data_IF_817646100818
#
_entry.id   IF_817646100818
#
_cell.length_a   1.000
_cell.length_b   1.000
_cell.length_c   1.000
_cell.angle_alpha   90.00
_cell.angle_beta   90.00
_cell.angle_gamma   90.00
#
_symmetry.space_group_name_H-M   'P 1'
#
loop_
_entity.id
_entity.type
_entity.pdbx_description
1 polymer ?
#
# COMPACT_ATOMS: atom_id res chain seq x y z
N UNK A 1 -11.28 24.45 15.54
CA UNK A 1 -10.99 23.48 16.56
C UNK A 1 -9.50 23.84 15.97
N UNK A 2 -8.01 23.46 16.15
CA UNK A 2 -6.31 23.16 15.62
C UNK A 2 -6.55 22.06 16.45
N UNK A 3 -6.09 20.79 15.57
CA UNK A 3 -4.95 19.78 16.24
C UNK A 3 -3.62 19.96 15.77
N UNK A 4 -2.82 19.74 16.12
CA UNK A 4 -1.03 19.39 15.78
C UNK A 4 -0.87 18.28 16.12
N UNK A 5 -0.35 17.48 15.15
CA UNK A 5 0.52 15.76 15.66
C UNK A 5 2.04 16.37 15.41
N UNK A 6 2.53 15.33 15.89
CA UNK A 6 3.97 14.60 15.78
C UNK A 6 3.87 13.36 15.68
N UNK A 7 4.70 13.09 15.08
CA UNK A 7 5.19 11.56 14.95
C UNK A 7 6.12 10.94 14.41
N UNK A 8 6.99 9.75 14.90
CA UNK A 8 8.10 9.12 14.78
C UNK A 8 7.70 8.00 14.18
N UNK A 9 7.75 7.73 13.37
CA UNK A 9 8.00 5.59 12.77
C UNK A 9 9.22 5.47 12.46
N UNK A 10 9.85 4.13 12.57
CA UNK A 10 10.76 3.77 12.10
C UNK A 10 10.56 2.16 11.79
N UNK A 11 10.84 2.06 11.22
CA UNK A 11 10.71 0.00 10.22
C UNK A 11 12.63 -0.06 9.53
N UNK A 12 12.22 -1.11 10.24
CA UNK A 12 14.17 -1.82 9.76
C UNK A 12 13.78 -3.28 9.94
N UNK A 13 14.47 -4.07 8.64
CA UNK A 13 14.21 -5.40 8.96
C UNK A 13 15.62 -5.71 8.40
N UNK A 14 16.05 -6.99 8.87
CA UNK A 14 17.48 -7.07 8.88
C UNK A 14 17.48 -9.09 8.68
N UNK A 15 18.27 -9.42 7.53
CA UNK A 15 18.03 -10.94 7.26
C UNK A 15 19.66 -11.00 7.26
N UNK A 16 19.64 -11.99 8.08
CA UNK A 16 21.70 -12.91 8.02
C UNK A 16 21.00 -14.28 7.71
N UNK A 17 22.01 -14.36 6.56
CA UNK A 17 21.73 -16.01 5.92
C UNK A 17 23.31 -16.53 6.51
N UNK A 18 23.50 -17.13 6.95
CA UNK A 18 24.42 -18.52 7.09
C UNK A 18 24.41 -19.58 6.35
N UNK A 19 25.73 -19.85 5.71
CA UNK A 19 25.52 -21.46 5.20
C UNK A 19 27.21 -22.24 5.53
N UNK A 20 27.42 -22.95 5.93
CA UNK A 20 28.71 -23.57 6.28
C UNK A 20 28.63 -25.04 6.08
N UNK A 21 29.22 -25.15 4.85
CA UNK A 21 29.61 -26.40 4.16
C UNK A 21 30.77 -26.94 4.47
N UNK A 22 30.81 -28.56 5.36
CA UNK A 22 32.57 -29.48 5.18
C UNK A 22 31.95 -30.45 4.39
N UNK A 23 33.31 -30.78 3.79
CA UNK A 23 33.38 -32.06 2.88
C UNK A 23 34.50 -32.63 3.40
N UNK A 24 34.69 -34.21 3.59
CA UNK A 24 36.15 -34.70 3.74
C UNK A 24 36.06 -35.07 2.08
N UNK A 25 37.43 -34.59 1.99
CA UNK A 25 37.76 -35.25 0.52
C UNK A 25 38.70 -36.95 1.08
N UNK A 26 38.55 -37.99 0.00
CA UNK A 26 39.14 -38.83 -0.23
C UNK A 26 40.43 -39.43 0.54
N UNK A 27 41.49 -38.02 0.79
CA UNK A 27 42.61 -37.84 0.90
C UNK A 27 42.57 -37.87 2.42
N UNK A 28 41.34 -38.02 3.41
CA UNK A 28 41.40 -37.26 4.98
C UNK A 28 41.10 -35.69 5.17
N UNK A 29 41.83 -35.17 3.66
CA UNK A 29 41.28 -33.42 3.90
C UNK A 29 40.28 -32.68 4.04
N UNK A 30 39.88 -31.95 5.31
CA UNK A 30 38.93 -31.34 5.21
C UNK A 30 39.00 -29.57 4.46
N UNK A 31 37.54 -29.94 3.72
CA UNK A 31 37.02 -28.91 3.02
C UNK A 31 36.14 -27.83 3.75
N UNK A 32 36.16 -26.16 3.97
CA UNK A 32 34.92 -25.97 4.83
C UNK A 32 34.84 -24.97 3.66
N UNK A 33 33.19 -24.33 3.14
CA UNK A 33 33.17 -23.30 2.40
C UNK A 33 31.94 -22.65 3.43
N UNK A 34 32.11 -21.16 3.83
CA UNK A 34 31.36 -20.51 4.48
C UNK A 34 30.92 -19.33 3.89
N UNK A 35 29.43 -19.20 3.84
CA UNK A 35 29.02 -18.06 2.95
C UNK A 35 27.97 -17.16 4.17
N UNK A 36 28.44 -16.28 4.38
CA UNK A 36 27.35 -15.32 5.13
C UNK A 36 26.79 -14.09 4.30
N UNK A 37 25.35 -13.90 4.76
CA UNK A 37 25.30 -12.31 3.41
C UNK A 37 24.10 -11.93 4.64
N UNK A 38 24.25 -10.36 4.59
CA UNK A 38 23.41 -9.68 5.95
C UNK A 38 23.04 -8.59 5.10
N UNK A 39 21.65 -8.69 4.50
CA UNK A 39 20.73 -7.88 4.37
C UNK A 39 19.94 -6.86 5.07
N UNK A 40 19.90 -5.78 5.06
CA UNK A 40 19.47 -4.56 5.64
C UNK A 40 18.84 -3.49 5.02
N UNK A 41 17.43 -3.55 5.15
CA UNK A 41 16.45 -2.49 4.47
C UNK A 41 15.68 -1.46 5.74
N UNK A 42 15.51 -0.09 5.60
CA UNK A 42 14.52 0.16 6.41
C UNK A 42 13.73 1.94 5.94
N UNK A 43 12.96 2.63 6.39
CA UNK A 43 12.39 4.30 6.71
C UNK A 43 12.19 4.33 8.10
N UNK A 44 12.75 5.95 8.14
CA UNK A 44 12.57 6.35 9.38
C UNK A 44 11.46 7.39 9.03
N UNK A 45 10.75 8.06 9.25
CA UNK A 45 10.02 9.04 9.07
C UNK A 45 9.48 10.07 10.20
N UNK A 46 9.69 11.18 10.42
CA UNK A 46 9.48 12.05 10.81
C UNK A 46 8.09 13.18 9.87
N UNK A 47 6.72 13.30 11.25
CA UNK A 47 6.05 14.03 10.51
C UNK A 47 5.76 14.99 11.50
N UNK A 48 5.11 16.13 11.33
CA UNK A 48 4.87 17.36 11.47
C UNK A 48 3.30 17.38 10.86
N UNK A 49 2.36 17.62 11.88
CA UNK A 49 1.14 17.98 10.62
C UNK A 49 0.48 19.03 11.60
N UNK A 50 -0.30 20.15 11.35
CA UNK A 50 -1.45 20.61 11.82
C UNK A 50 -2.77 20.74 10.85
N UNK A 51 -3.69 20.61 11.39
CA UNK A 51 -5.46 20.53 11.14
C UNK A 51 -5.80 21.46 11.69
N UNK A 52 -6.74 22.46 10.82
CA UNK A 52 -7.73 23.14 11.27
C UNK A 52 -9.45 22.89 10.75
N UNK A 53 -10.27 23.08 11.76
CA UNK A 53 -11.96 22.70 11.90
C UNK A 53 -12.61 23.95 11.63
N UNK A 54 -12.78 24.50 10.76
CA UNK A 54 -13.46 25.60 11.04
C UNK A 54 -15.00 26.10 10.34
N UNK A 55 -16.38 26.05 11.10
CA UNK A 55 -17.35 26.23 11.31
C UNK A 55 -18.27 27.78 10.96
N UNK A 56 -17.63 28.31 9.71
CA UNK A 56 -18.37 29.66 9.16
C UNK A 56 -20.00 29.84 9.33
N UNK A 57 -19.96 28.65 8.88
CA UNK A 57 -21.68 28.65 8.66
C UNK A 57 -22.20 27.29 8.93
N UNK A 58 -23.72 27.24 9.14
CA UNK A 58 -24.40 25.99 9.31
C UNK A 58 -24.35 25.38 8.00
N UNK A 59 -24.37 25.90 6.96
CA UNK A 59 -24.20 25.49 5.50
C UNK A 59 -22.34 24.84 4.90
N UNK A 60 -21.22 25.64 5.80
CA UNK A 60 -20.09 25.53 5.64
C UNK A 60 -19.28 24.64 6.42
N UNK A 61 -18.39 23.59 6.24
CA UNK A 61 -17.56 22.91 7.41
C UNK A 61 -16.59 23.07 6.79
N UNK A 62 -15.30 23.65 7.01
CA UNK A 62 -14.19 23.96 6.01
C UNK A 62 -13.10 23.01 7.16
N UNK A 63 -12.30 22.17 6.50
CA UNK A 63 -11.02 21.68 7.30
C UNK A 63 -9.76 22.17 6.15
N UNK A 64 -8.92 22.02 7.14
CA UNK A 64 -7.80 23.06 5.97
C UNK A 64 -6.57 22.53 6.88
N UNK A 65 -5.28 22.40 6.45
CA UNK A 65 -3.90 21.86 6.76
C UNK A 65 -2.81 22.06 6.15
N UNK A 66 -1.72 22.01 6.80
CA UNK A 66 -0.45 21.53 6.39
C UNK A 66 0.57 20.27 6.99
N UNK A 67 1.17 19.66 6.45
CA UNK A 67 2.16 18.95 7.07
C UNK A 67 3.49 18.63 6.64
N UNK A 68 4.30 18.35 7.10
CA UNK A 68 5.64 17.82 6.51
C UNK A 68 6.18 16.54 7.09
N UNK A 69 6.41 16.08 6.09
CA UNK A 69 7.35 14.80 6.38
C UNK A 69 9.17 14.62 6.10
N UNK A 70 9.54 14.35 7.01
CA UNK A 70 11.40 13.81 6.75
C UNK A 70 11.16 12.47 6.72
N UNK A 71 11.59 11.90 5.51
CA UNK A 71 11.88 10.77 5.56
C UNK A 71 13.24 10.31 5.27
N UNK A 72 13.99 9.45 5.55
CA UNK A 72 15.18 8.70 5.40
C UNK A 72 15.58 7.63 5.10
N UNK A 73 15.20 7.32 3.87
CA UNK A 73 15.46 5.54 3.50
C UNK A 73 16.56 5.11 3.40
N UNK A 74 16.71 3.87 3.59
CA UNK A 74 17.63 2.73 3.58
C UNK A 74 17.37 1.37 2.37
N UNK A 75 17.57 1.75 1.44
CA UNK A 75 16.75 1.04 0.41
C UNK A 75 17.14 -0.36 0.29
N UNK A 76 18.83 -0.32 0.38
CA UNK A 76 19.35 -1.97 -0.04
C UNK A 76 20.82 -1.43 0.94
N UNK A 77 21.05 -2.44 1.92
CA UNK A 77 22.31 -2.44 2.73
C UNK A 77 22.71 -4.51 2.12
N UNK A 78 23.39 -4.52 1.44
CA UNK A 78 23.66 -5.84 1.39
C UNK A 78 25.53 -6.02 1.70
N UNK A 79 25.62 -7.03 2.93
CA UNK A 79 27.22 -7.24 3.22
C UNK A 79 27.20 -8.75 2.84
N UNK A 80 28.29 -9.23 1.98
CA UNK A 80 28.83 -11.05 2.17
C UNK A 80 30.02 -10.93 1.94
N UNK A 81 30.14 -12.31 2.76
CA UNK A 81 31.36 -12.52 3.40
C UNK A 81 31.76 -13.79 2.80
N UNK A 82 32.68 -14.61 2.04
CA UNK A 82 32.88 -15.80 1.74
C UNK A 82 34.38 -16.21 2.17
N UNK A 83 34.65 -17.26 2.53
CA UNK A 83 35.90 -17.12 3.84
C UNK A 83 35.80 -18.96 3.21
N UNK A 84 36.93 -19.96 2.19
CA UNK A 84 36.97 -20.92 1.96
C UNK A 84 38.84 -21.48 2.82
N UNK A 85 38.60 -22.37 2.99
CA UNK A 85 39.68 -23.27 3.89
C UNK A 85 39.99 -24.62 3.47
N UNK A 86 40.82 -25.34 3.28
CA UNK A 86 41.76 -26.16 3.00
C UNK A 86 42.43 -26.55 4.27
N UNK A 87 41.88 -27.74 4.89
CA UNK A 87 42.32 -28.75 6.06
C UNK A 87 42.49 -26.77 7.56
N UNK A 88 43.74 -26.35 8.19
CA UNK A 88 43.44 -25.51 8.53
C UNK A 88 44.39 -23.98 7.67
N UNK A 89 44.64 -23.83 6.61
CA UNK A 89 44.94 -22.99 5.76
C UNK A 89 43.59 -22.31 4.70
N UNK A 90 43.57 -20.82 5.25
CA UNK A 90 42.84 -20.39 4.50
C UNK A 90 43.13 -19.54 2.65
N UNK A 91 42.29 -20.28 2.23
CA UNK A 91 42.40 -20.09 0.57
C UNK A 91 41.80 -18.76 0.21
N UNK A 92 40.51 -18.36 0.13
CA UNK A 92 39.57 -17.14 0.78
C UNK A 92 39.12 -16.68 1.90
N UNK A 93 39.30 -15.38 2.28
CA UNK A 93 38.58 -15.12 3.00
C UNK A 93 37.70 -13.53 2.23
N UNK A 94 37.44 -13.42 1.78
CA UNK A 94 37.06 -11.61 1.25
C UNK A 94 35.36 -11.76 1.64
N UNK A 95 34.92 -10.29 1.98
CA UNK A 95 34.44 -9.57 2.04
C UNK A 95 33.70 -8.59 1.06
N UNK A 96 32.66 -8.71 0.53
CA UNK A 96 31.84 -7.77 -0.57
C UNK A 96 30.98 -6.91 0.33
N UNK A 97 30.86 -5.44 0.13
CA UNK A 97 29.87 -4.51 0.31
C UNK A 97 28.89 -4.02 -0.39
N UNK A 98 27.60 -4.40 -0.86
CA UNK A 98 26.93 -3.50 -1.78
C UNK A 98 27.54 -1.77 -1.92
N UNK A 99 27.64 -1.68 -3.02
CA UNK A 99 27.39 0.06 -3.39
C UNK A 99 26.07 0.77 -2.88
N UNK A 100 25.60 0.07 -2.87
CA UNK A 100 24.17 1.07 -2.42
C UNK A 100 23.74 1.21 -1.22
N UNK A 101 24.99 1.60 -0.33
CA UNK A 101 24.84 1.99 1.15
C UNK A 101 24.84 3.48 1.22
N UNK A 102 23.60 4.21 0.50
CA UNK A 102 23.22 5.31 -0.22
C UNK A 102 22.16 5.70 0.97
N UNK A 103 22.10 5.99 1.53
CA UNK A 103 20.90 6.84 2.31
C UNK A 103 20.20 7.65 1.13
N UNK A 104 18.69 7.68 1.37
CA UNK A 104 18.51 8.68 0.54
C UNK A 104 17.58 9.36 1.51
N UNK A 105 17.28 10.70 1.49
CA UNK A 105 16.73 11.62 2.19
C UNK A 105 15.67 12.04 1.46
N UNK A 106 14.36 12.60 1.77
CA UNK A 106 13.02 12.53 1.02
C UNK A 106 12.59 13.64 2.40
N UNK A 107 11.58 14.93 1.71
CA UNK A 107 11.04 15.78 2.15
C UNK A 107 9.50 15.78 1.47
N UNK A 108 8.47 15.86 2.28
CA UNK A 108 7.41 16.22 1.62
C UNK A 108 6.75 17.03 2.51
N UNK A 109 6.35 18.01 1.65
CA UNK A 109 4.91 19.31 1.71
C UNK A 109 4.02 18.74 1.80
N UNK A 110 3.02 19.03 2.33
CA UNK A 110 1.79 18.81 1.86
C UNK A 110 1.17 20.07 2.66
N UNK A 111 -0.57 20.31 1.19
CA UNK A 111 -1.26 21.53 2.43
C UNK A 111 -2.69 20.86 1.68
N UNK A 112 -3.53 21.34 2.56
CA UNK A 112 -4.79 20.33 1.68
C UNK A 112 -5.86 22.30 2.32
N UNK A 113 -7.07 21.26 1.47
CA UNK A 113 -8.14 22.82 2.16
C UNK A 113 -9.59 21.59 1.48
N UNK A 114 -10.84 21.80 2.36
CA UNK A 114 -12.05 20.98 2.16
C UNK A 114 -12.83 22.00 2.96
N UNK A 115 -13.78 21.59 1.97
CA UNK A 115 -15.62 22.11 2.46
C UNK A 115 -16.45 21.67 1.99
N UNK A 116 -17.35 20.90 3.30
CA UNK A 116 -18.30 20.24 3.37
C UNK A 116 -19.45 20.92 3.21
N UNK A 117 -20.53 21.10 2.24
CA UNK A 117 -21.63 22.56 1.53
C UNK A 117 -22.47 21.64 1.95
N UNK A 118 -23.75 21.77 2.93
CA UNK A 118 -25.01 21.65 2.94
C UNK A 118 -25.85 22.54 1.96
N UNK A 119 -25.82 22.22 0.35
CA UNK A 119 -26.78 23.02 -0.68
C UNK A 119 -28.06 23.24 -0.02
N UNK A 120 -28.71 21.90 0.74
CA UNK A 120 -29.95 21.88 1.12
C UNK A 120 -30.13 20.25 2.24
N UNK A 121 -31.72 20.68 2.13
CA UNK A 121 -31.68 19.42 3.15
C UNK A 121 -31.50 17.70 2.40
N UNK A 122 -31.54 17.46 1.21
CA UNK A 122 -31.37 16.36 0.46
C UNK A 122 -29.86 16.21 -0.12
N UNK A 123 -29.29 17.71 -0.17
CA UNK A 123 -28.17 18.20 -0.90
C UNK A 123 -27.01 18.25 -0.37
N UNK A 124 -25.89 16.94 -0.34
CA UNK A 124 -24.25 17.87 0.01
C UNK A 124 -23.23 17.42 -0.37
N UNK A 125 -22.23 18.06 -1.03
CA UNK A 125 -21.24 18.44 -1.58
C UNK A 125 -19.83 18.14 -0.82
N UNK A 126 -18.74 17.83 -1.09
CA UNK A 126 -17.50 17.83 -0.53
C UNK A 126 -16.35 18.30 -1.78
N UNK A 127 -16.19 18.97 -1.47
CA UNK A 127 -14.72 19.72 -2.25
C UNK A 127 -13.75 20.07 -1.09
N UNK A 128 -12.91 19.42 -2.39
CA UNK A 128 -11.49 19.26 -1.70
C UNK A 128 -10.28 19.59 -2.71
N UNK A 129 -9.13 19.84 -2.42
CA UNK A 129 -7.70 20.21 -2.98
C UNK A 129 -6.77 19.93 -2.28
N UNK A 130 -6.09 19.40 -2.91
CA UNK A 130 -4.54 18.64 -1.71
C UNK A 130 -3.62 19.16 -2.63
N UNK A 131 -2.85 19.41 -1.79
CA UNK A 131 -1.03 19.84 -2.78
C UNK A 131 -0.13 19.33 -1.77
N UNK A 132 0.56 18.66 -2.61
CA UNK A 132 1.66 18.15 -2.23
C UNK A 132 3.02 18.37 -3.08
N UNK A 133 4.62 18.53 -2.67
CA UNK A 133 5.48 18.51 -2.68
C UNK A 133 6.59 17.84 -2.17
N UNK A 134 6.88 16.77 -3.69
CA UNK A 134 8.05 15.70 -2.80
C UNK A 134 9.36 16.08 -3.01
N UNK A 135 10.34 16.15 -2.56
CA UNK A 135 12.08 16.73 -2.14
C UNK A 135 13.18 15.64 -2.37
N UNK A 136 13.51 15.07 -3.22
CA UNK A 136 14.47 13.61 -3.38
C UNK A 136 15.97 14.19 -4.29
N UNK A 137 16.91 13.60 -3.91
CA UNK A 137 17.94 13.96 -4.76
C UNK A 137 18.32 14.29 -5.78
N UNK A 138 17.55 16.10 -5.71
CA UNK A 138 17.84 17.22 -6.27
C UNK A 138 16.49 17.31 -7.28
N UNK A 139 15.73 16.31 -6.94
CA UNK A 139 14.51 15.94 -7.62
C UNK A 139 13.53 16.50 -7.06
N UNK A 140 12.28 17.52 -7.48
CA UNK A 140 11.27 17.69 -6.91
C UNK A 140 10.06 17.50 -7.95
N UNK A 141 8.91 17.03 -7.15
CA UNK A 141 7.81 16.50 -7.81
C UNK A 141 6.43 17.53 -7.42
N UNK A 142 5.74 17.99 -7.91
CA UNK A 142 4.57 18.53 -7.66
C UNK A 142 3.25 17.59 -7.95
N UNK A 143 1.99 17.67 -7.23
CA UNK A 143 1.02 17.42 -6.93
C UNK A 143 0.14 17.92 -6.59
N UNK A 144 -1.57 18.26 -7.69
CA UNK A 144 -2.41 18.59 -7.30
C UNK A 144 -3.69 18.01 -7.48
N UNK A 145 -4.60 17.40 -6.45
CA UNK A 145 -4.75 16.34 -6.15
C UNK A 145 -6.60 16.68 -5.70
N UNK A 146 -7.00 17.10 -7.10
CA UNK A 146 -8.54 17.34 -6.48
C UNK A 146 -9.96 16.20 -6.03
N UNK A 147 -10.36 16.26 -5.25
CA UNK A 147 -11.06 15.13 -4.31
C UNK A 147 -12.37 16.28 -4.03
N UNK A 148 -14.05 15.38 -5.14
CA UNK A 148 -15.26 15.94 -4.75
C UNK A 148 -16.28 14.74 -4.54
N UNK A 149 -16.82 14.58 -3.85
CA UNK A 149 -17.55 13.86 -3.27
C UNK A 149 -19.58 14.55 -3.58
N UNK A 150 -20.51 13.86 -3.36
CA UNK A 150 -21.61 14.04 -3.82
C UNK A 150 -22.66 13.16 -2.76
N UNK A 151 -23.71 13.73 -1.80
CA UNK A 151 -24.73 12.90 -1.49
C UNK A 151 -26.02 13.24 -1.80
N UNK A 152 -26.40 12.37 -2.41
CA UNK A 152 -28.11 13.05 -2.50
C UNK A 152 -28.78 12.32 -2.16
N UNK A 153 -29.93 12.79 -1.21
CA UNK A 153 -31.28 12.34 -0.46
C UNK A 153 -31.94 11.68 -1.75
N UNK A 154 -32.62 10.60 -2.17
CA UNK A 154 -33.29 10.23 -3.13
C UNK A 154 -34.67 9.91 -2.17
N UNK A 155 -35.21 10.85 -1.31
CA UNK A 155 -36.04 10.04 -0.58
C UNK A 155 -36.22 10.08 0.89
N UNK A 156 -36.99 9.74 1.76
CA UNK A 156 -36.56 9.06 3.27
C UNK A 156 -35.88 8.56 3.49
N UNK A 157 -35.46 7.04 2.75
CA UNK A 157 -34.91 5.94 2.88
C UNK A 157 -33.79 5.61 1.75
N UNK A 158 -33.75 5.90 0.73
CA UNK A 158 -32.01 6.08 -0.08
C UNK A 158 -31.80 7.19 -0.62
N UNK A 159 -30.51 6.84 -0.22
CA UNK A 159 -28.96 7.68 -0.43
C UNK A 159 -28.08 7.42 -1.56
N UNK A 160 -28.04 8.47 -2.78
CA UNK A 160 -26.70 8.05 -3.80
C UNK A 160 -25.76 8.98 -3.31
N UNK A 161 -24.73 8.36 -3.60
CA UNK A 161 -23.32 8.66 -3.75
C UNK A 161 -22.32 8.83 -4.54
N UNK A 162 -21.78 9.51 -4.68
CA UNK A 162 -20.34 9.56 -6.10
C UNK A 162 -19.67 10.67 -5.35
N UNK A 163 -18.57 9.61 -6.23
CA UNK A 163 -16.86 10.37 -5.50
C UNK A 163 -15.98 10.41 -6.84
N UNK A 164 -15.32 11.25 -7.09
CA UNK A 164 -13.67 11.34 -7.66
C UNK A 164 -12.70 11.85 -6.91
N UNK A 165 -11.69 11.21 -6.46
CA UNK A 165 -10.91 11.92 -6.23
C UNK A 165 -9.18 11.06 -6.81
N UNK A 166 -7.91 12.37 -6.77
CA UNK A 166 -6.95 12.21 -7.63
C UNK A 166 -6.01 11.83 -6.34
N UNK A 167 -5.03 11.07 -6.73
CA UNK A 167 -3.74 11.04 -5.65
C UNK A 167 -2.49 10.62 -5.88
N UNK A 168 -1.36 11.04 -5.59
CA UNK A 168 0.15 10.40 -5.63
C UNK A 168 0.69 10.32 -4.36
N UNK A 169 1.63 9.24 -4.96
CA UNK A 169 2.10 8.32 -4.25
C UNK A 169 3.94 8.76 -4.11
N UNK A 170 4.36 8.82 -3.21
CA UNK A 170 6.04 9.20 -3.56
C UNK A 170 6.71 8.12 -2.65
N UNK A 171 6.29 7.41 -2.19
CA UNK A 171 6.60 6.27 -1.31
C UNK A 171 6.20 4.56 -1.76
N UNK A 172 7.18 3.94 -2.11
CA UNK A 172 6.13 2.80 -2.81
C UNK A 172 6.94 1.65 -1.92
N UNK A 173 6.62 0.59 -1.55
CA UNK A 173 6.67 -0.54 -0.89
C UNK A 173 6.43 -1.74 -2.27
N UNK A 174 7.98 -1.98 -2.26
CA UNK A 174 8.51 -3.22 -3.43
C UNK A 174 8.66 -4.71 -2.51
N UNK A 175 7.09 -5.74 -2.93
CA UNK A 175 7.49 -6.97 -2.58
C UNK A 175 7.68 -7.61 -4.00
N UNK A 176 7.86 -8.88 -3.79
CA UNK A 176 8.56 -9.59 -4.68
C UNK A 176 7.32 -10.58 -4.64
N UNK A 177 6.65 -11.20 -3.80
CA UNK A 177 5.04 -11.81 -3.17
C UNK A 177 4.63 -11.70 -2.88
N UNK A 178 2.93 -12.35 -3.24
CA UNK A 178 1.93 -12.02 -2.76
C UNK A 178 1.88 -12.52 -1.50
N UNK A 179 2.60 -12.79 -0.63
CA UNK A 179 2.86 -12.96 1.09
C UNK A 179 3.79 -11.96 1.30
N UNK A 180 3.37 -10.67 1.98
CA UNK A 180 4.41 -10.11 3.01
C UNK A 180 5.66 -10.68 3.82
N UNK A 181 6.79 -10.52 3.01
CA UNK A 181 7.96 -11.23 3.41
C UNK A 181 8.94 -10.08 3.70
N UNK A 182 9.54 -10.64 4.87
CA UNK A 182 10.60 -9.48 5.59
C UNK A 182 11.68 -8.83 4.25
N UNK A 183 11.70 -9.35 3.10
CA UNK A 183 12.16 -8.88 2.05
C UNK A 183 11.87 -7.91 1.17
N UNK A 184 10.39 -7.15 1.82
CA UNK A 184 9.73 -6.57 1.43
C UNK A 184 10.16 -5.24 1.31
N UNK A 185 11.01 -3.55 0.19
CA UNK A 185 11.29 -2.86 0.56
C UNK A 185 10.93 -1.69 0.28
N UNK A 186 10.72 -0.39 1.19
CA UNK A 186 10.41 0.75 0.99
C UNK A 186 10.97 1.93 0.27
N UNK A 187 10.88 2.27 -0.92
CA UNK A 187 12.01 3.18 -1.30
C UNK A 187 10.96 4.45 -1.77
N UNK A 188 11.89 5.40 -2.04
CA UNK A 188 11.01 6.83 -2.90
C UNK A 188 10.96 7.12 -4.41
N UNK A 189 10.47 7.73 -4.34
CA UNK A 189 10.98 7.96 -6.17
C UNK A 189 12.22 8.72 -6.35
N UNK A 190 12.69 8.80 -7.63
CA UNK A 190 13.90 9.13 -7.98
C UNK A 190 13.59 10.25 -9.00
N UNK A 191 15.01 10.59 -9.54
CA UNK A 191 15.06 10.83 -10.99
C UNK A 191 14.29 9.95 -12.35
N UNK A 192 14.49 8.39 -11.75
CA UNK A 192 14.02 7.60 -12.44
C UNK A 192 12.94 6.83 -12.97
N UNK A 193 12.18 7.22 -10.96
CA UNK A 193 11.20 6.51 -10.79
C UNK A 193 9.99 7.47 -10.35
N UNK A 194 9.57 7.53 -11.07
CA UNK A 194 8.20 8.52 -11.08
C UNK A 194 7.45 8.43 -9.73
N UNK A 195 6.51 9.34 -9.29
CA UNK A 195 5.31 9.57 -8.33
C UNK A 195 4.03 8.67 -9.05
N UNK A 196 3.59 7.58 -8.25
CA UNK A 196 2.57 6.87 -8.58
C UNK A 196 1.39 8.33 -8.44
N UNK A 197 0.54 7.54 -9.61
CA UNK A 197 -0.73 8.76 -9.54
C UNK A 197 -2.15 7.76 -9.94
N UNK A 198 -3.17 7.88 -9.06
CA UNK A 198 -4.65 7.32 -9.39
C UNK A 198 -5.24 8.42 -9.55
N UNK A 199 -6.97 7.71 -10.19
CA UNK A 199 -7.92 8.48 -10.76
C UNK A 199 -8.87 7.44 -10.06
N UNK A 200 -9.14 7.90 -9.11
CA UNK A 200 -10.19 7.07 -8.83
C UNK A 200 -12.13 7.58 -8.60
N UNK A 201 -12.80 6.64 -9.40
CA UNK A 201 -14.20 7.42 -9.61
C UNK A 201 -15.59 6.21 -8.60
N UNK A 202 -16.13 6.65 -8.09
CA UNK A 202 -17.02 5.51 -7.22
C UNK A 202 -18.55 6.13 -7.15
N UNK A 203 -19.34 5.55 -6.99
CA UNK A 203 -21.05 5.61 -7.25
C UNK A 203 -21.32 4.48 -6.53
N UNK A 204 -22.30 4.82 -5.38
CA UNK A 204 -23.52 3.90 -4.50
C UNK A 204 -24.55 4.51 -4.60
N UNK A 205 -25.67 3.18 -4.06
CA UNK A 205 -26.64 3.49 -3.54
C UNK A 205 -27.24 2.91 -1.98
N UNK A 206 -27.48 3.88 -1.37
CA UNK A 206 -27.61 3.08 0.23
C UNK A 206 -29.56 3.00 0.39
N UNK A 207 -29.60 2.14 1.24
CA UNK A 207 -31.15 1.94 1.72
C UNK A 207 -31.32 1.54 2.75
N UNK A 208 -32.14 2.50 3.94
CA UNK A 208 -32.83 2.35 5.34
C UNK A 208 -33.98 2.09 5.57
N UNK A 209 -34.66 1.84 4.30
CA UNK A 209 -36.43 1.63 4.80
C UNK A 209 -36.80 0.61 5.61
N UNK A 210 -36.19 -0.58 5.81
CA UNK A 210 -36.14 -1.32 6.77
C UNK A 210 -35.97 -1.25 7.55
N UNK A 211 -36.79 -1.05 9.26
CA UNK A 211 -36.25 -0.67 10.67
C UNK A 211 -35.23 -1.71 11.01
N UNK A 212 -33.53 -1.46 11.58
CA UNK A 212 -33.01 -2.03 11.87
C UNK A 212 -32.15 -2.64 10.48
N UNK A 213 -32.32 -2.41 9.48
CA UNK A 213 -31.23 -2.67 8.27
C UNK A 213 -30.64 -1.76 7.80
N UNK A 214 -29.47 -2.22 7.33
CA UNK A 214 -28.80 -0.99 6.47
C UNK A 214 -28.16 -2.04 5.12
N UNK A 215 -28.83 -1.67 3.59
CA UNK A 215 -27.99 -2.16 2.55
C UNK A 215 -27.44 -0.83 1.78
N UNK A 216 -26.01 -1.19 1.18
CA UNK A 216 -25.48 -0.63 0.19
C UNK A 216 -25.12 -1.36 -0.95
N UNK A 217 -24.78 -0.74 -2.18
CA UNK A 217 -24.29 -1.32 -3.14
C UNK A 217 -23.55 0.06 -4.00
N UNK A 218 -22.05 -0.31 -3.95
CA UNK A 218 -21.28 0.65 -4.42
C UNK A 218 -20.23 -0.09 -5.60
N UNK A 219 -20.17 0.61 -6.34
CA UNK A 219 -19.13 0.47 -7.63
C UNK A 219 -18.11 1.50 -7.62
N UNK A 220 -16.75 1.01 -8.30
CA UNK A 220 -15.70 1.60 -7.98
C UNK A 220 -14.42 1.33 -9.43
N UNK A 221 -14.26 2.64 -9.84
CA UNK A 221 -13.23 2.21 -11.14
C UNK A 221 -12.08 3.35 -10.83
N UNK A 222 -10.71 3.00 -10.62
CA UNK A 222 -9.32 3.62 -10.70
C UNK A 222 -8.60 2.87 -11.86
N UNK A 223 -7.97 3.76 -12.48
CA UNK A 223 -6.80 4.13 -13.03
C UNK A 223 -5.89 4.28 -11.95
N UNK A 224 -4.36 3.53 -12.80
CA UNK A 224 -3.50 4.30 -11.93
C UNK A 224 -2.20 4.17 -13.07
N UNK A 225 -1.28 4.61 -12.85
CA UNK A 225 -0.10 5.28 -13.82
C UNK A 225 1.07 5.37 -12.83
N UNK A 226 2.00 4.79 -13.31
CA UNK A 226 3.74 4.65 -12.47
C UNK A 226 3.62 3.59 -11.61
N UNK A 227 2.87 2.43 -11.57
CA UNK A 227 3.09 1.74 -10.62
C UNK A 227 4.47 1.02 -10.96
N UNK A 228 4.60 0.48 -9.67
CA UNK A 228 6.31 0.21 -9.68
C UNK A 228 5.67 -1.54 -9.19
N UNK A 229 6.98 -2.53 -10.10
CA UNK A 229 7.05 -3.95 -9.66
C UNK A 229 8.44 -4.43 -9.76
N UNK A 230 8.96 -5.45 -9.84
CA UNK A 230 10.36 -6.11 -9.97
C UNK A 230 10.21 -6.76 -11.14
N UNK A 231 11.13 -6.39 -12.24
CA UNK A 231 11.31 -7.02 -13.59
C UNK A 231 11.48 -8.17 -13.37
N UNK A 232 11.50 -9.44 -14.38
CA UNK A 232 11.21 -10.44 -14.45
C UNK A 232 12.83 -11.43 -14.28
N UNK A 233 12.92 -12.41 -13.26
CA UNK A 233 14.20 -12.95 -13.57
C UNK A 233 15.47 -11.82 -12.56
N UNK A 234 14.82 -10.90 -11.82
CA UNK A 234 15.70 -10.01 -10.75
C UNK A 234 16.40 -10.78 -9.72
N UNK A 235 17.33 -11.25 -9.07
CA UNK A 235 17.49 -11.47 -7.99
C UNK A 235 17.48 -10.36 -6.58
N UNK A 236 17.12 -10.78 -5.85
CA UNK A 236 17.16 -9.96 -4.59
C UNK A 236 18.85 -10.03 -4.04
N UNK A 237 19.69 -10.96 -4.26
CA UNK A 237 20.41 -11.19 -3.71
C UNK A 237 21.75 -11.33 -4.18
N UNK A 238 23.04 -10.55 -4.11
CA UNK A 238 24.34 -10.95 -4.93
C UNK A 238 24.45 -9.81 -6.30
N UNK A 239 23.09 -8.94 -6.40
CA UNK A 239 23.51 -8.24 -7.55
C UNK A 239 24.15 -6.47 -7.19
N UNK A 240 25.37 -6.70 -7.96
CA UNK A 240 25.96 -5.09 -7.83
C UNK A 240 24.63 -3.92 -8.00
N UNK A 241 23.38 -4.30 -9.41
CA UNK A 241 22.46 -3.30 -9.67
C UNK A 241 21.91 -2.53 -8.63
N UNK A 242 21.85 -0.84 -8.09
CA UNK A 242 20.83 -0.42 -7.35
C UNK A 242 19.55 -1.21 -7.55
N UNK A 243 18.64 -0.91 -6.69
CA UNK A 243 17.54 -1.04 -6.49
C UNK A 243 16.37 -0.91 -7.98
N UNK A 244 17.13 0.68 -8.55
CA UNK A 244 16.41 1.25 -9.28
C UNK A 244 16.36 0.58 -10.48
N UNK A 245 17.41 -0.27 -10.85
CA UNK A 245 17.61 -1.24 -12.26
C UNK A 245 16.96 -2.41 -12.33
N UNK A 246 16.61 -2.41 -10.86
CA UNK A 246 15.47 -4.06 -10.55
C UNK A 246 13.81 -3.80 -11.01
N UNK A 247 13.77 -2.68 -11.16
CA UNK A 247 12.29 -2.32 -11.16
C UNK A 247 11.73 -1.86 -12.48
N UNK A 248 10.65 -1.72 -12.46
CA UNK A 248 10.03 -0.95 -13.77
C UNK A 248 8.39 -0.34 -13.85
N UNK A 249 8.17 0.47 -14.28
CA UNK A 249 7.26 1.35 -13.83
C UNK A 249 5.87 1.47 -15.29
N UNK A 250 4.79 0.54 -14.51
CA UNK A 250 3.42 0.41 -15.21
C UNK A 250 2.18 1.62 -15.40
N UNK A 251 1.11 0.20 -15.75
CA UNK A 251 0.15 1.31 -15.71
C UNK A 251 -1.18 0.09 -14.72
N UNK A 252 -1.82 0.04 -13.94
CA UNK A 252 -2.46 -0.54 -13.63
C UNK A 252 -4.19 0.25 -13.53
N UNK A 253 -4.86 -1.01 -13.77
CA UNK A 253 -6.56 -0.45 -13.25
C UNK A 253 -7.49 -1.55 -12.37
N UNK A 254 -7.93 -0.96 -11.63
CA UNK A 254 -8.72 -1.52 -10.41
C UNK A 254 -10.76 -1.07 -10.78
N UNK A 255 -11.89 -2.18 -10.74
CA UNK A 255 -12.45 -2.18 -11.03
C UNK A 255 -13.59 -3.14 -10.15
N UNK A 256 -14.39 -3.04 -9.16
CA UNK A 256 -15.31 -3.62 -8.40
C UNK A 256 -16.20 -3.01 -8.23
N UNK A 257 -17.40 -4.19 -7.41
CA UNK A 257 -18.58 -3.78 -7.13
C UNK A 257 -18.48 -4.72 -5.59
N UNK A 258 -19.29 -3.64 -4.69
CA UNK A 258 -19.18 -3.95 -3.16
C UNK A 258 -20.61 -4.41 -2.43
N UNK A 259 -21.15 -5.13 -2.27
CA UNK A 259 -22.52 -5.14 -1.38
C UNK A 259 -22.47 -5.32 0.05
N UNK A 260 -23.35 -4.79 0.61
CA UNK A 260 -23.20 -4.77 2.00
C UNK A 260 -25.03 -4.86 2.48
N UNK A 261 -25.12 -6.11 3.59
CA UNK A 261 -26.46 -5.79 4.17
C UNK A 261 -26.04 -6.02 5.71
N UNK A 262 -26.90 -4.71 6.35
CA UNK A 262 -26.09 -5.19 8.01
C UNK A 262 -27.42 -4.98 8.90
N UNK A 263 -27.65 -5.91 10.20
CA UNK A 263 -28.75 -5.29 10.71
C UNK A 263 -28.44 -5.16 12.24
N UNK A 264 -28.60 -4.43 12.36
CA UNK A 264 -28.17 -3.00 13.35
C UNK A 264 -28.98 -3.57 15.24
N UNK A 265 -30.65 -3.93 14.77
CA UNK A 265 -31.33 -4.20 15.91
C UNK A 265 -31.72 -5.16 16.15
N UNK A 266 -32.27 -5.80 17.11
CA UNK A 266 -33.17 -6.91 17.81
C UNK A 266 -31.96 -7.69 18.26
N UNK A 267 -31.88 -9.03 18.98
CA UNK A 267 -31.27 -10.13 19.57
C UNK A 267 -30.08 -10.65 18.60
N UNK A 268 -30.69 -10.83 17.34
CA UNK A 268 -29.21 -11.78 16.07
C UNK A 268 -29.18 -9.94 15.74
N UNK A 269 -27.95 -9.37 15.47
CA UNK A 269 -27.02 -8.53 14.54
C UNK A 269 -26.13 -8.88 14.04
N UNK A 270 -25.33 -7.65 12.89
CA UNK A 270 -24.56 -8.80 12.22
C UNK A 270 -24.09 -7.83 10.80
N UNK A 271 -23.39 -8.15 10.14
CA UNK A 271 -23.51 -7.97 8.61
C UNK A 271 -22.82 -8.83 8.18
N UNK A 272 -23.10 -9.02 6.38
CA UNK A 272 -22.29 -9.74 5.42
C UNK A 272 -22.15 -8.32 4.48
N UNK A 273 -20.80 -8.61 3.92
CA UNK A 273 -20.07 -7.87 2.54
C UNK A 273 -19.96 -8.85 1.77
N UNK A 274 -20.27 -8.53 0.45
CA UNK A 274 -19.72 -9.42 -0.88
C UNK A 274 -18.67 -8.22 -2.02
N UNK A 275 -17.76 -8.40 -1.87
CA UNK A 275 -17.08 -7.73 -2.60
C UNK A 275 -16.85 -8.75 -3.91
N UNK A 276 -17.03 -8.22 -5.44
CA UNK A 276 -16.26 -8.31 -6.71
C UNK A 276 -15.33 -7.34 -7.23
N UNK A 277 -14.42 -8.03 -8.21
CA UNK A 277 -13.43 -6.78 -7.94
C UNK A 277 -12.38 -7.81 -8.88
N UNK A 278 -11.80 -7.15 -9.75
CA UNK A 278 -10.35 -7.16 -10.84
C UNK A 278 -9.55 -5.86 -10.45
N UNK A 279 -8.22 -6.57 -10.34
CA UNK A 279 -7.29 -5.36 -10.01
C UNK A 279 -5.57 -6.09 -11.17
N UNK A 280 -5.95 -5.61 -12.29
CA UNK A 280 -4.74 -5.53 -13.22
C UNK A 280 -3.75 -4.87 -13.44
N UNK A 281 -2.41 -4.99 -14.02
CA UNK A 281 -1.36 -4.42 -14.22
C UNK A 281 -0.68 -5.03 -15.59
N UNK A 282 -0.22 -3.36 -17.05
CA UNK A 282 0.51 -3.68 -17.43
C UNK A 282 1.74 -2.76 -17.44
N UNK A 283 2.53 -3.44 -18.21
CA UNK A 283 4.00 -3.02 -18.33
C UNK A 283 4.37 -2.36 -19.86
N UNK A 284 5.80 -1.67 -20.14
CA UNK A 284 6.21 -1.88 -21.51
C UNK A 284 6.17 -3.12 -22.13
N UNK A 285 6.09 -2.86 -23.81
CA UNK A 285 6.24 -3.80 -24.74
C UNK A 285 7.79 -4.27 -24.67
N UNK A 286 7.92 -5.93 -24.17
CA UNK A 286 9.25 -6.30 -24.07
C UNK A 286 9.74 -6.08 -22.81
N UNK A 287 9.46 -5.55 -21.67
CA UNK A 287 9.21 -5.84 -20.13
C UNK A 287 8.17 -6.71 -19.56
N UNK A 288 8.12 -7.12 -18.72
CA UNK A 288 6.93 -7.29 -17.40
C UNK A 288 5.80 -8.20 -18.25
N UNK A 289 6.06 -9.24 -18.19
CA UNK A 289 4.51 -10.17 -19.15
C UNK A 289 4.61 -9.41 -20.61
N UNK A 290 5.58 -9.68 -21.02
CA UNK A 290 5.86 -9.02 -22.68
C UNK A 290 5.03 -7.93 -23.07
N UNK A 291 4.34 -7.25 -22.24
CA UNK A 291 4.03 -6.05 -21.99
C UNK A 291 2.08 -6.50 -22.22
N UNK A 292 1.90 -7.75 -21.50
CA UNK A 292 0.66 -7.94 -22.05
C UNK A 292 0.03 -7.72 -20.37
N UNK A 293 -1.62 -7.23 -20.29
CA UNK A 293 -2.12 -7.28 -19.25
C UNK A 293 -2.48 -8.58 -18.46
N UNK A 294 -1.87 -8.38 -16.80
CA UNK A 294 -1.97 -9.48 -16.40
C UNK A 294 -2.65 -9.21 -14.69
N UNK A 295 -3.31 -10.63 -14.34
CA UNK A 295 -3.52 -10.11 -12.96
C UNK A 295 -2.75 -9.69 -11.88
N UNK A 296 -3.17 -8.54 -11.19
CA UNK A 296 -2.07 -8.33 -9.81
C UNK A 296 -1.80 -9.30 -8.56
N UNK A 297 -0.66 -9.21 -8.49
CA UNK A 297 -0.47 -10.45 -7.24
C UNK A 297 -1.71 -9.96 -5.95
N UNK A 298 -2.05 -9.09 -5.81
CA UNK A 298 -2.90 -9.06 -4.83
C UNK A 298 -4.62 -8.96 -5.14
N UNK A 299 -4.73 -9.42 -6.17
CA UNK A 299 -6.29 -9.69 -7.22
C UNK A 299 -6.96 -10.38 -6.34
N UNK A 300 -7.76 -10.41 -5.81
CA UNK A 300 -9.28 -10.92 -5.23
C UNK A 300 -10.51 -11.22 -5.77
N UNK A 301 -10.53 -11.92 -6.82
CA UNK A 301 -11.65 -11.73 -7.10
C UNK A 301 -12.86 -11.68 -6.88
N UNK A 302 -13.06 -12.58 -5.71
CA UNK A 302 -14.58 -12.74 -4.56
C UNK A 302 -13.74 -12.30 -3.37
N UNK A 303 -14.48 -11.28 -2.59
CA UNK A 303 -14.37 -11.58 -1.09
C UNK A 303 -15.48 -11.48 -0.28
N UNK A 304 -15.80 -12.34 -0.02
CA UNK A 304 -17.36 -12.48 1.35
C UNK A 304 -16.85 -12.32 2.76
N UNK A 305 -17.09 -11.66 3.48
CA UNK A 305 -17.44 -11.17 5.00
C UNK A 305 -18.40 -11.63 6.25
N UNK A 306 -18.61 -12.07 6.37
CA UNK A 306 -20.09 -12.40 7.34
C UNK A 306 -19.57 -12.13 9.05
N UNK A 307 -20.51 -11.64 10.22
CA UNK A 307 -20.39 -11.32 10.62
C UNK A 307 -21.49 -11.51 11.60
N UNK A 308 -21.85 -12.16 12.87
CA UNK A 308 -23.03 -12.47 13.39
C UNK A 308 -23.00 -12.12 14.71
N UNK A 309 -23.86 -11.56 15.92
CA UNK A 309 -23.98 -11.60 17.08
C UNK A 309 -25.06 -11.56 17.23
N UNK A 310 -25.71 -13.17 18.38
CA UNK A 310 -26.51 -13.22 18.90
C UNK A 310 -26.60 -13.29 20.09
N UNK A 311 -27.58 -12.63 20.62
CA UNK A 311 -27.91 -12.28 22.25
C UNK A 311 -28.84 -13.44 22.85
N UNK A 312 -28.52 -14.30 23.16
CA UNK A 312 -29.54 -15.22 24.07
C UNK A 312 -30.15 -14.90 25.31
N UNK A 313 -29.23 -14.50 26.05
CA UNK A 313 -29.90 -13.64 26.91
C UNK A 313 -28.92 -12.42 27.84
N UNK A 314 -29.53 -12.02 28.50
CA UNK A 314 -28.96 -10.79 29.33
C UNK A 314 -27.14 -10.85 29.49
N UNK A 315 -26.99 -12.63 29.88
CA UNK A 315 -25.67 -12.71 30.46
C UNK A 315 -25.23 -13.77 29.07
N UNK A 316 -25.73 -13.93 27.92
CA UNK A 316 -24.72 -14.94 26.95
C UNK A 316 -25.25 -14.19 25.99
N UNK A 317 -24.19 -14.08 25.36
CA UNK A 317 -24.10 -13.43 23.71
C UNK A 317 -23.18 -14.75 23.09
N UNK A 318 -23.13 -14.71 22.23
CA UNK A 318 -22.08 -15.45 20.71
C UNK A 318 -21.63 -14.55 19.51
N UNK A 319 -21.09 -14.55 19.12
CA UNK A 319 -20.20 -13.85 17.72
C UNK A 319 -19.28 -14.74 17.24
N UNK A 320 -19.95 -14.55 15.90
CA UNK A 320 -19.05 -15.58 14.62
C UNK A 320 -18.53 -14.83 13.82
N UNK A 321 -17.69 -14.89 13.31
CA UNK A 321 -17.04 -14.14 11.74
C UNK A 321 -16.38 -15.22 11.06
N UNK A 322 -16.61 -15.16 9.71
CA UNK A 322 -16.30 -15.94 8.62
C UNK A 322 -15.67 -15.01 7.46
N UNK A 323 -14.88 -15.59 6.44
CA UNK A 323 -14.16 -14.43 6.05
C UNK A 323 -14.11 -16.07 4.62
N UNK A 324 -14.49 -15.48 3.00
CA UNK A 324 -13.71 -15.98 2.24
C UNK A 324 -12.99 -15.22 1.19
N UNK A 325 -11.83 -15.50 1.15
CA UNK A 325 -11.38 -14.75 -0.26
C UNK A 325 -10.77 -15.60 -1.09
N UNK A 326 -11.30 -15.53 -2.47
CA UNK A 326 -10.66 -16.51 -3.75
C UNK A 326 -9.40 -15.76 -4.13
N UNK A 327 -8.32 -16.06 -4.15
CA UNK A 327 -7.78 -15.56 -5.40
C UNK A 327 -7.47 -16.25 -6.80
N UNK A 328 -7.36 -15.20 -7.83
CA UNK A 328 -7.06 -16.53 -8.68
C UNK A 328 -5.60 -16.47 -9.12
N UNK A 329 -5.36 -17.37 -8.81
CA UNK A 329 -4.42 -17.84 -9.29
C UNK A 329 -4.35 -18.20 -11.00
N UNK A 330 -4.01 -17.82 -11.45
CA UNK A 330 -3.58 -18.06 -12.73
C UNK A 330 -2.40 -19.09 -12.93
N UNK A 331 -2.64 -19.98 -13.60
CA UNK A 331 -1.85 -21.37 -13.72
C UNK A 331 -1.22 -20.28 -14.87
N UNK A 332 0.50 -20.86 -14.68
CA UNK A 332 1.79 -20.36 -15.89
C UNK A 332 1.40 -20.70 -16.99
#
# INVERSE_FOLDING_TARGET
FCNTTVSYSNYLFDINSYTNNQYLGSSGTSFTNRYSADYRSGINDWNYQIDFDYNPSPKHHLKFGTGYIYHRFRPEVMTSKISNKTGDKIDLDTTYHSIANNRIYGHELSAYLEDNIKMNDRLRLNLGLHFSLFHVQKQSYFSLQPRVSARYQLGKDVTLKASYTQMSQYVHLLSSMPIAMPTDLWVPVTKKIKPMRSHQYSLGGYYTGIKGWEFSVEGYYKDMYNVLEYKEGVSFFGSSSGWENKVEMGKGRSAGIEFMAQKTLGRTTGWLSYTLSKSDRQFAKGGINNGERFPYKYDRRHNINLTINHKFSDRIDIGASWVLSLIHISEP
#
